data_IF_841526791069
#
_entry.id   IF_841526791069
#
_cell.length_a   1.000
_cell.length_b   1.000
_cell.length_c   1.000
_cell.angle_alpha   90.00
_cell.angle_beta   90.00
_cell.angle_gamma   90.00
#
_symmetry.space_group_name_H-M   'P 1'
#
loop_
_entity.id
_entity.type
_entity.pdbx_description
1 polymer ?
#
# COMPACT_ATOMS: atom_id res chain seq x y z
N UNK A 1 21.71 27.53 19.66
CA UNK A 1 20.75 28.30 18.80
C UNK A 1 20.13 27.37 18.03
N UNK A 2 21.43 27.03 16.83
CA UNK A 2 22.09 26.71 15.78
C UNK A 2 20.88 24.41 16.14
N UNK A 3 21.21 24.01 16.87
CA UNK A 3 20.68 22.68 16.97
C UNK A 3 19.13 22.64 17.46
N UNK A 4 18.69 23.38 18.19
CA UNK A 4 17.28 23.53 18.53
C UNK A 4 16.37 23.71 16.89
N UNK A 5 16.95 24.50 15.99
CA UNK A 5 16.45 25.14 14.91
C UNK A 5 16.85 24.12 13.95
N UNK A 6 17.63 23.19 13.96
CA UNK A 6 17.44 22.05 13.29
C UNK A 6 17.10 20.50 13.23
N UNK A 7 16.68 20.40 15.03
CA UNK A 7 15.64 19.89 15.42
C UNK A 7 14.54 20.01 15.21
N UNK A 8 13.94 21.47 15.05
CA UNK A 8 12.29 21.39 15.26
C UNK A 8 11.69 21.37 13.39
N UNK A 9 13.10 21.41 12.57
CA UNK A 9 12.67 21.34 11.36
C UNK A 9 12.67 19.98 10.97
N UNK A 10 13.37 19.03 11.73
CA UNK A 10 13.43 18.06 11.43
C UNK A 10 12.04 16.73 11.65
N UNK A 11 11.56 17.01 13.13
CA UNK A 11 10.04 16.70 13.30
C UNK A 11 9.18 17.12 12.66
N UNK A 12 9.38 18.73 12.27
CA UNK A 12 8.27 18.96 10.75
C UNK A 12 8.29 18.41 10.04
N UNK A 13 9.28 17.77 9.26
CA UNK A 13 9.81 17.24 8.10
C UNK A 13 9.01 15.89 8.36
N UNK A 14 9.21 15.03 9.53
CA UNK A 14 8.60 13.87 9.49
C UNK A 14 7.36 13.98 9.78
N UNK A 15 6.75 14.55 10.24
CA UNK A 15 5.35 14.64 10.63
C UNK A 15 4.69 15.13 9.11
N UNK A 16 5.32 15.91 8.12
CA UNK A 16 4.87 15.95 6.57
C UNK A 16 5.06 15.14 6.21
N UNK A 17 6.00 14.12 6.18
CA UNK A 17 6.10 12.74 5.31
C UNK A 17 5.25 11.50 6.05
N UNK A 18 4.70 11.50 7.06
CA UNK A 18 3.67 10.78 8.08
C UNK A 18 2.55 11.32 7.37
N UNK A 19 1.83 11.91 7.13
CA UNK A 19 1.03 12.62 6.66
C UNK A 19 0.74 12.67 5.01
N UNK A 20 2.09 13.13 4.34
CA UNK A 20 2.07 12.61 2.89
C UNK A 20 1.81 10.89 2.67
N UNK A 21 3.15 10.32 3.62
CA UNK A 21 2.83 8.41 3.04
C UNK A 21 0.94 8.14 3.57
N UNK A 22 -0.04 8.71 4.69
CA UNK A 22 -1.14 8.52 4.94
C UNK A 22 -1.66 8.72 3.70
N UNK A 23 -1.73 9.77 2.70
CA UNK A 23 -2.41 10.30 1.61
C UNK A 23 -2.31 9.51 0.60
N UNK A 24 -0.89 9.12 0.49
CA UNK A 24 -0.63 8.20 -0.73
C UNK A 24 -0.92 6.59 -0.66
N UNK A 25 -1.07 6.28 0.73
CA UNK A 25 -1.67 4.82 0.77
C UNK A 25 -3.03 4.69 0.50
N UNK A 26 -3.84 5.81 1.26
CA UNK A 26 -5.35 6.25 0.46
C UNK A 26 -5.52 6.32 -0.41
N UNK A 27 -4.28 7.31 -1.63
CA UNK A 27 -4.66 7.63 -3.01
C UNK A 27 -4.52 5.91 -3.60
N UNK A 28 -3.20 5.16 -3.58
CA UNK A 28 -2.94 3.54 -3.79
C UNK A 28 -4.31 2.95 -3.92
N UNK A 29 -4.85 2.94 -2.13
CA UNK A 29 -6.24 2.12 -2.12
C UNK A 29 -7.71 2.49 -2.78
N UNK A 30 -8.10 3.87 -3.09
CA UNK A 30 -9.01 4.46 -4.28
C UNK A 30 -8.62 3.56 -5.05
N UNK A 31 -7.81 3.97 -5.85
CA UNK A 31 -7.17 3.38 -7.32
C UNK A 31 -7.32 2.18 -7.58
N UNK A 32 -6.53 1.52 -6.65
CA UNK A 32 -7.09 -0.34 -6.84
C UNK A 32 -8.18 -0.69 -6.66
N UNK A 33 -9.30 0.10 -5.80
CA UNK A 33 -10.70 -0.26 -5.23
C UNK A 33 -11.54 0.47 -6.56
N UNK A 34 -11.44 1.40 -7.49
CA UNK A 34 -11.33 2.02 -8.81
C UNK A 34 -11.29 0.71 -9.78
N UNK A 35 -9.95 0.14 -9.89
CA UNK A 35 -9.38 -0.08 -11.04
C UNK A 35 -10.33 -2.08 -10.83
N UNK A 36 -10.78 -2.31 -9.29
CA UNK A 36 -11.44 -3.69 -8.96
C UNK A 36 -12.90 -3.49 -9.51
N UNK A 37 -13.31 -2.43 -9.55
CA UNK A 37 -14.91 -2.50 -9.88
C UNK A 37 -14.94 -2.15 -11.46
N UNK A 38 -14.31 -1.28 -11.96
CA UNK A 38 -13.91 -1.34 -13.68
C UNK A 38 -13.20 -2.81 -14.13
N UNK A 39 -12.74 -3.53 -13.71
CA UNK A 39 -12.00 -4.95 -14.07
C UNK A 39 -12.85 -5.70 -14.05
N UNK A 40 -14.44 -5.98 -12.98
CA UNK A 40 -15.57 -6.51 -12.72
C UNK A 40 -16.08 -6.37 -13.77
N UNK A 41 -16.73 -4.96 -14.29
CA UNK A 41 -17.60 -4.41 -15.14
C UNK A 41 -16.95 -4.90 -16.71
N UNK A 42 -15.58 -4.62 -16.42
CA UNK A 42 -15.00 -5.36 -18.15
C UNK A 42 -15.37 -6.93 -18.50
N UNK A 43 -15.11 -7.91 -17.05
CA UNK A 43 -15.25 -9.33 -17.50
C UNK A 43 -17.03 -9.86 -17.20
N UNK A 44 -17.57 -8.69 -17.30
CA UNK A 44 -19.25 -8.74 -17.49
C UNK A 44 -19.60 -8.15 -18.49
N UNK A 45 -18.70 -7.23 -19.31
CA UNK A 45 -19.41 -6.86 -20.60
C UNK A 45 -18.61 -6.97 -21.72
N UNK A 46 -19.56 -8.01 -22.60
CA UNK A 46 -18.53 -8.23 -23.87
C UNK A 46 -18.40 -7.12 -24.36
N UNK A 47 -18.99 -6.33 -24.75
CA UNK A 47 -18.76 -4.83 -25.82
C UNK A 47 -17.69 -4.09 -25.49
N UNK A 48 -17.59 -4.08 -24.29
CA UNK A 48 -16.29 -3.60 -23.73
C UNK A 48 -14.95 -4.19 -23.93
N UNK A 49 -14.80 -5.41 -23.58
CA UNK A 49 -13.84 -6.39 -23.77
C UNK A 49 -13.79 -6.07 -25.97
N UNK A 50 -14.58 -6.03 -26.23
CA UNK A 50 -14.05 -6.08 -27.59
C UNK A 50 -13.79 -4.96 -28.14
N UNK A 51 -14.26 -3.99 -27.35
CA UNK A 51 -13.48 -2.34 -28.11
C UNK A 51 -12.05 -2.26 -27.43
N UNK A 52 -11.98 -2.41 -26.12
CA UNK A 52 -10.58 -2.79 -25.59
C UNK A 52 -9.62 -4.01 -26.52
N UNK A 53 -10.24 -4.95 -26.75
CA UNK A 53 -9.49 -5.80 -27.40
C UNK A 53 -9.00 -5.22 -28.78
N UNK A 54 -9.61 -4.34 -29.51
CA UNK A 54 -9.92 -3.45 -30.45
C UNK A 54 -9.12 -2.01 -30.43
N UNK A 55 -8.95 -1.49 -29.22
CA UNK A 55 -8.70 0.02 -29.80
C UNK A 55 -7.11 0.49 -28.80
N UNK A 56 -7.57 -1.01 -27.72
CA UNK A 56 -6.51 -0.38 -26.59
C UNK A 56 -5.78 -1.83 -25.98
N UNK A 57 -5.83 -2.83 -26.60
CA UNK A 57 -5.37 -4.32 -26.01
C UNK A 57 -4.46 -4.16 -24.86
N UNK A 58 -3.48 -3.25 -24.45
CA UNK A 58 -2.95 -3.03 -23.28
C UNK A 58 -3.43 -2.84 -21.99
N UNK A 59 -4.56 -2.45 -21.78
CA UNK A 59 -5.22 -2.33 -21.27
C UNK A 59 -6.38 -3.43 -20.69
N UNK A 60 -6.65 -4.27 -21.56
CA UNK A 60 -6.93 -5.73 -21.20
C UNK A 60 -5.71 -6.18 -20.01
N UNK A 61 -4.62 -6.10 -19.83
CA UNK A 61 -3.88 -6.88 -19.29
C UNK A 61 -3.98 -5.68 -17.43
N UNK A 62 -4.46 -4.83 -17.61
CA UNK A 62 -5.00 -4.40 -16.20
C UNK A 62 -6.03 -4.83 -15.90
N UNK A 63 -7.17 -4.56 -16.75
CA UNK A 63 -8.50 -4.72 -16.59
C UNK A 63 -9.28 -6.20 -16.38
N UNK A 64 -7.86 -7.50 -17.01
CA UNK A 64 -8.35 -8.74 -16.51
C UNK A 64 -8.31 -9.16 -15.12
N UNK A 65 -7.98 -8.14 -14.23
CA UNK A 65 -7.84 -8.07 -12.77
C UNK A 65 -6.30 -8.70 -12.20
N UNK A 66 -5.13 -8.91 -12.96
CA UNK A 66 -3.68 -9.01 -13.13
C UNK A 66 -3.17 -8.22 -12.05
N UNK A 67 -3.44 -6.84 -12.17
CA UNK A 67 -2.91 -5.80 -11.64
C UNK A 67 -3.75 -5.49 -9.94
N UNK A 68 -5.00 -6.13 -10.15
CA UNK A 68 -5.42 -5.37 -8.96
C UNK A 68 -5.59 -7.15 -8.03
N UNK A 69 -5.35 -8.16 -8.53
CA UNK A 69 -4.90 -9.06 -7.50
C UNK A 69 -3.38 -8.89 -6.61
N UNK A 70 -2.42 -8.30 -7.85
CA UNK A 70 -1.08 -8.04 -7.19
C UNK A 70 -1.07 -7.12 -6.68
N UNK A 71 -1.61 -6.34 -7.05
CA UNK A 71 -1.32 -4.62 -5.60
C UNK A 71 -1.83 -5.54 -3.86
N UNK A 72 -3.24 -6.05 -4.26
CA UNK A 72 -3.84 -6.87 -3.55
C UNK A 72 -2.69 -7.64 -2.54
N UNK A 73 -2.12 -8.93 -2.83
CA UNK A 73 -1.06 -9.41 -2.91
C UNK A 73 -0.08 -8.72 -2.00
N UNK A 74 0.35 -7.34 -2.48
CA UNK A 74 1.86 -7.04 -2.14
C UNK A 74 1.63 -6.02 -0.84
N UNK A 75 -0.18 -5.61 -0.97
CA UNK A 75 -0.53 -5.15 0.66
C UNK A 75 -0.95 -6.03 1.69
N UNK A 76 -1.07 -7.28 1.39
CA UNK A 76 -1.68 -8.23 2.41
C UNK A 76 0.06 -8.73 2.95
N UNK A 77 0.55 -8.52 1.72
CA UNK A 77 2.48 -9.17 2.40
C UNK A 77 2.90 -7.85 3.45
N UNK A 78 2.73 -6.96 3.29
CA UNK A 78 3.10 -5.78 3.49
C UNK A 78 2.39 -5.83 4.92
N UNK A 79 1.14 -5.83 4.75
CA UNK A 79 0.80 -6.17 6.29
C UNK A 79 1.42 -6.66 7.03
N UNK A 80 0.78 -8.62 6.79
CA UNK A 80 2.02 -9.49 7.48
C UNK A 80 2.87 -9.27 8.04
N UNK A 81 4.29 -8.48 7.03
CA UNK A 81 5.52 -8.56 7.55
C UNK A 81 5.47 -7.07 8.47
N UNK A 82 4.77 -6.27 8.60
CA UNK A 82 4.69 -5.58 9.63
C UNK A 82 4.32 -6.19 10.93
N UNK A 83 2.82 -6.90 11.21
CA UNK A 83 2.62 -7.56 12.15
C UNK A 83 3.63 -8.55 12.69
N UNK A 84 4.38 -9.40 11.58
CA UNK A 84 5.28 -10.02 12.24
C UNK A 84 6.17 -9.57 12.55
N UNK A 85 7.04 -8.34 12.14
CA UNK A 85 7.97 -7.26 12.97
C UNK A 85 7.77 -6.97 14.41
N UNK A 86 6.54 -6.20 14.51
CA UNK A 86 5.70 -6.02 15.96
C UNK A 86 6.10 -7.20 16.80
N UNK A 87 5.30 -8.29 16.66
CA UNK A 87 5.32 -9.36 17.35
C UNK A 87 6.61 -9.69 17.77
N UNK A 88 7.91 -9.87 16.91
CA UNK A 88 9.09 -10.18 17.35
C UNK A 88 9.92 -9.13 18.13
N UNK A 89 9.20 -7.65 18.09
CA UNK A 89 9.72 -6.28 19.07
C UNK A 89 9.34 -7.29 20.35
N UNK A 90 8.14 -7.51 20.46
CA UNK A 90 7.25 -7.62 21.75
C UNK A 90 7.81 -8.65 22.69
N UNK A 91 8.37 -9.87 21.46
CA UNK A 91 9.15 -10.90 22.53
C UNK A 91 10.79 -10.49 22.90
N UNK A 92 11.52 -9.83 21.78
CA UNK A 92 13.21 -9.47 22.33
C UNK A 92 12.65 -8.59 23.40
N UNK A 93 11.97 -7.85 23.85
CA UNK A 93 11.42 -6.83 24.96
C UNK A 93 11.73 -7.84 26.10
N UNK A 94 10.32 -8.83 25.74
CA UNK A 94 10.02 -9.80 26.87
C UNK A 94 11.79 -10.77 27.30
N UNK A 95 12.30 -10.72 26.28
CA UNK A 95 13.30 -11.61 26.72
C UNK A 95 14.61 -10.74 27.51
N UNK A 96 14.76 -9.73 26.85
CA UNK A 96 15.36 -8.38 27.70
C UNK A 96 15.14 -8.49 28.57
N UNK A 97 13.59 -8.41 29.37
CA UNK A 97 13.63 -8.07 30.80
C UNK A 97 13.39 -9.88 31.55
N UNK A 98 13.42 -10.54 31.14
CA UNK A 98 13.93 -11.70 31.35
C UNK A 98 15.09 -12.29 32.17
N UNK A 99 16.07 -11.60 31.38
CA UNK A 99 17.60 -11.37 32.07
C UNK A 99 17.78 -10.50 32.60
N UNK A 100 17.19 -9.71 32.91
CA UNK A 100 17.40 -8.56 33.98
C UNK A 100 16.99 -9.18 35.34
N UNK A 101 15.72 -10.13 35.62
CA UNK A 101 15.61 -10.99 36.83
C UNK A 101 16.57 -11.80 36.78
#
# INVERSE_FOLDING_TARGET
MTEEVFDVTKLRLETSLRRFRALVIGEVVIIVGLAAMLSEEYQNNQFMRQWVQTNFWPAGFLLNGYFVTAVAGMLVGIALASYRNRRSRDQAILDALRRLI
#
